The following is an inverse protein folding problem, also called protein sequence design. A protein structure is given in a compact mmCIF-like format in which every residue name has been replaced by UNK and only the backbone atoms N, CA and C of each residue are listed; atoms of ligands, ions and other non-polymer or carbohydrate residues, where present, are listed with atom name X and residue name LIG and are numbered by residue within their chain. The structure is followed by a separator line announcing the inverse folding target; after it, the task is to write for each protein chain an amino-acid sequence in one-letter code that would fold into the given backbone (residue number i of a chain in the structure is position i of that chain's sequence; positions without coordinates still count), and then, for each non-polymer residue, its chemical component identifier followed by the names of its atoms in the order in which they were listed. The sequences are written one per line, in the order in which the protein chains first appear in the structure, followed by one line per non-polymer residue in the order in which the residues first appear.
data_IF_196816727716
#
_entry.id   IF_196816727716
#
_cell.length_a   1.000
_cell.length_b   1.000
_cell.length_c   1.000
_cell.angle_alpha   90.00
_cell.angle_beta   90.00
_cell.angle_gamma   90.00
#
_symmetry.space_group_name_H-M   'P 1'
#
loop_
_entity.id
_entity.type
_entity.pdbx_description
1 polymer ?
#
# COMPACT_ATOMS: atom_id res chain seq x y z
N UNK A 1 18.74 17.50 31.80
CA UNK A 1 18.14 18.12 30.73
C UNK A 1 17.28 18.86 30.74
N UNK A 2 17.67 19.93 30.74
CA UNK A 2 16.39 21.06 31.08
C UNK A 2 15.12 21.33 30.10
N UNK A 3 13.91 21.42 30.25
CA UNK A 3 12.70 21.72 29.67
C UNK A 3 12.61 22.74 28.79
N UNK A 4 12.65 22.70 27.83
CA UNK A 4 12.29 24.14 27.00
C UNK A 4 11.13 24.54 27.09
N UNK A 5 10.05 25.05 27.86
CA UNK A 5 9.22 24.98 28.21
C UNK A 5 8.53 26.20 27.16
N UNK A 6 9.08 27.70 27.46
CA UNK A 6 8.25 28.45 26.27
C UNK A 6 8.64 27.90 24.79
N UNK A 7 9.20 27.02 24.56
CA UNK A 7 9.21 26.71 22.94
C UNK A 7 8.35 25.61 22.97
N UNK A 8 7.47 25.12 23.44
CA UNK A 8 6.20 24.24 23.09
C UNK A 8 5.77 25.30 22.24
N UNK A 9 4.91 26.11 22.94
CA UNK A 9 3.99 27.29 22.43
C UNK A 9 4.69 27.83 21.27
N UNK A 10 5.48 28.20 21.60
CA UNK A 10 6.29 28.82 19.76
C UNK A 10 6.03 27.21 18.66
N UNK A 11 6.11 26.44 18.92
CA UNK A 11 5.88 24.99 18.27
C UNK A 11 4.75 25.21 17.61
N UNK A 12 3.55 25.19 18.64
CA UNK A 12 2.13 24.93 17.98
C UNK A 12 1.84 26.25 17.26
N UNK A 13 2.37 27.21 17.61
CA UNK A 13 2.18 28.40 16.74
C UNK A 13 3.10 28.55 15.61
N UNK A 14 3.68 28.03 15.09
CA UNK A 14 4.83 27.37 14.21
C UNK A 14 5.89 29.10 14.13
N UNK A 15 6.17 29.33 14.95
CA UNK A 15 7.12 30.44 15.01
C UNK A 15 8.41 29.77 15.24
N UNK A 16 8.98 28.81 15.47
CA UNK A 16 10.19 28.00 15.72
C UNK A 16 10.65 28.18 14.30
N UNK A 17 11.93 28.07 14.42
CA UNK A 17 13.00 28.08 12.91
C UNK A 17 13.06 26.49 12.39
N UNK A 18 13.00 26.17 11.89
CA UNK A 18 13.32 24.77 10.89
C UNK A 18 14.39 23.96 12.23
N UNK A 19 15.63 24.76 12.38
CA UNK A 19 16.60 24.00 13.20
C UNK A 19 15.98 24.08 14.68
N UNK A 20 15.29 24.82 15.42
CA UNK A 20 14.71 24.80 16.84
C UNK A 20 13.51 23.30 16.57
N UNK A 21 12.61 23.42 15.78
CA UNK A 21 11.77 22.52 15.53
C UNK A 21 11.96 20.97 15.62
N UNK A 22 13.26 20.77 14.94
CA UNK A 22 14.01 19.26 15.06
C UNK A 22 14.87 19.18 16.55
N UNK A 23 15.39 19.86 17.25
CA UNK A 23 16.19 19.99 18.36
C UNK A 23 14.80 19.70 19.51
N UNK A 24 13.79 20.25 19.08
CA UNK A 24 12.25 19.81 20.36
C UNK A 24 11.71 19.05 19.84
N UNK A 25 11.65 18.29 18.48
CA UNK A 25 11.08 17.16 17.74
C UNK A 25 12.04 16.31 18.98
N UNK A 26 12.95 16.38 18.61
CA UNK A 26 14.46 15.07 18.89
C UNK A 26 14.18 15.17 20.51
N UNK A 27 14.05 16.10 21.55
CA UNK A 27 13.61 16.43 22.57
C UNK A 27 12.48 15.56 23.20
N UNK A 28 11.20 15.59 23.01
CA UNK A 28 10.06 15.29 22.95
C UNK A 28 9.93 13.12 22.59
N UNK A 29 10.69 12.89 21.68
CA UNK A 29 10.70 11.79 22.00
C UNK A 29 11.65 11.22 22.89
N UNK A 30 12.32 11.91 23.41
CA UNK A 30 13.02 11.54 25.10
C UNK A 30 12.63 11.96 26.74
N UNK A 31 11.91 12.95 26.51
CA UNK A 31 10.89 13.52 27.37
C UNK A 31 9.48 13.79 27.38
N UNK A 32 8.66 12.47 28.14
CA UNK A 32 7.41 12.53 28.52
C UNK A 32 7.00 13.45 29.32
N UNK A 33 7.70 14.94 29.67
CA UNK A 33 6.65 15.97 30.58
C UNK A 33 6.62 16.99 29.32
N UNK A 34 7.71 16.85 28.43
CA UNK A 34 7.04 17.92 27.06
C UNK A 34 6.56 17.54 26.21
N UNK A 35 6.27 16.00 25.66
CA UNK A 35 5.43 15.34 25.03
C UNK A 35 4.08 16.00 25.97
N UNK A 36 3.97 15.39 26.90
CA UNK A 36 2.42 15.62 27.52
C UNK A 36 2.32 17.18 27.48
N UNK A 37 2.88 18.13 28.02
CA UNK A 37 2.92 19.50 28.10
C UNK A 37 2.17 19.90 26.51
N UNK A 38 3.01 19.58 25.43
CA UNK A 38 2.85 19.48 23.94
C UNK A 38 1.02 18.92 24.16
N UNK A 39 0.96 18.07 24.08
CA UNK A 39 -0.55 17.52 23.98
C UNK A 39 -1.98 18.58 24.48
N UNK A 40 -1.22 18.95 26.18
CA UNK A 40 -2.28 20.01 27.00
C UNK A 40 -2.34 21.10 25.92
N UNK A 41 -1.89 22.00 25.65
CA UNK A 41 -1.78 23.22 25.04
C UNK A 41 -2.07 22.69 23.96
N UNK A 42 -2.11 21.81 22.67
CA UNK A 42 -3.16 21.47 21.97
C UNK A 42 -4.49 21.25 21.75
N UNK A 43 -4.58 20.27 23.28
CA UNK A 43 -6.01 20.31 23.70
C UNK A 43 -6.74 21.62 23.88
N UNK A 44 -5.82 22.70 24.57
CA UNK A 44 -6.93 23.99 25.20
C UNK A 44 -6.61 24.87 23.98
N UNK A 45 -5.71 24.24 22.78
CA UNK A 45 -5.94 25.71 21.72
C UNK A 45 -6.94 25.17 20.88
N UNK A 46 -7.54 23.45 20.41
CA UNK A 46 -8.87 22.80 20.02
C UNK A 46 -9.90 23.54 20.59
N UNK A 47 -9.71 23.87 22.03
CA UNK A 47 -10.94 23.77 22.57
C UNK A 47 -11.20 25.14 22.19
N UNK A 48 -10.54 26.23 22.74
CA UNK A 48 -10.52 27.33 22.18
C UNK A 48 -11.22 27.64 20.86
N UNK A 49 -11.00 26.95 19.95
CA UNK A 49 -11.52 26.80 18.00
C UNK A 49 -12.90 26.39 18.31
N UNK A 50 -13.29 25.22 19.28
CA UNK A 50 -14.45 24.90 19.30
C UNK A 50 -15.33 25.91 19.87
N UNK A 51 -15.00 26.63 21.26
CA UNK A 51 -15.67 27.58 21.77
C UNK A 51 -15.83 28.71 20.63
N UNK A 52 -15.26 28.68 20.02
CA UNK A 52 -14.96 29.78 18.96
C UNK A 52 -16.29 29.77 17.94
N UNK A 53 -16.37 28.65 17.31
CA UNK A 53 -16.58 28.37 15.97
C UNK A 53 -18.10 28.02 16.50
N UNK A 54 -18.36 27.99 17.53
CA UNK A 54 -19.65 27.82 17.38
C UNK A 54 -21.00 29.58 17.42
N UNK A 55 -19.82 30.20 17.84
CA UNK A 55 -20.42 32.01 17.96
C UNK A 55 -19.98 32.19 16.58
N UNK A 56 -19.10 31.68 15.97
CA UNK A 56 -18.81 32.32 14.58
C UNK A 56 -19.19 31.23 13.32
N UNK A 57 -20.93 31.42 13.63
CA UNK A 57 -21.58 31.29 11.84
C UNK A 57 -21.85 32.11 11.25
N UNK A 58 -20.60 32.46 10.74
CA UNK A 58 -20.25 33.12 9.12
C UNK A 58 -20.74 31.49 7.89
N UNK A 59 -21.35 31.29 7.43
CA UNK A 59 -21.97 30.55 6.95
C UNK A 59 -21.20 30.55 5.66
N UNK A 60 -19.88 30.01 6.03
CA UNK A 60 -18.83 29.36 4.97
C UNK A 60 -19.73 29.20 3.53
N UNK A 61 -19.52 29.71 2.10
CA UNK A 61 -20.08 30.14 0.90
C UNK A 61 -20.06 28.63 0.66
N UNK A 62 -21.27 27.91 0.62
CA UNK A 62 -21.73 26.49 0.25
C UNK A 62 -20.61 26.43 -1.11
N UNK A 63 -20.36 27.29 -1.95
CA UNK A 63 -19.53 27.37 -3.02
C UNK A 63 -17.89 26.73 -2.16
N UNK A 64 -17.41 27.31 -1.22
CA UNK A 64 -16.24 27.17 -0.61
C UNK A 64 -16.04 25.39 -0.11
N UNK A 65 -16.77 25.30 0.39
CA UNK A 65 -17.40 23.78 1.05
C UNK A 65 -17.31 22.79 0.27
N UNK A 66 -18.21 23.35 -1.34
CA UNK A 66 -18.08 22.49 -2.59
C UNK A 66 -16.71 22.28 -3.19
N UNK A 67 -16.11 23.24 -3.20
CA UNK A 67 -14.66 23.37 -3.85
C UNK A 67 -13.83 22.89 -2.93
N UNK A 68 -13.66 23.12 -1.78
CA UNK A 68 -12.89 22.42 -0.66
C UNK A 68 -12.98 20.53 -1.34
N UNK A 69 -14.47 20.45 -1.04
CA UNK A 69 -15.01 18.63 -1.27
C UNK A 69 -14.57 18.37 -2.51
N UNK A 70 -14.56 18.80 -3.82
CA UNK A 70 -14.32 19.01 -4.77
C UNK A 70 -12.88 18.34 -5.59
N UNK A 71 -11.80 19.39 -4.65
CA UNK A 71 -10.56 19.89 -4.57
C UNK A 71 -9.87 18.96 -3.66
N UNK A 72 -10.73 17.71 -2.39
CA UNK A 72 -10.08 16.71 -2.33
C UNK A 72 -10.55 15.53 -2.12
N UNK A 73 -11.46 15.27 -2.99
CA UNK A 73 -12.16 14.43 -3.80
C UNK A 73 -11.41 13.88 -5.01
N UNK A 74 -11.27 15.06 -5.82
CA UNK A 74 -10.02 14.20 -6.91
C UNK A 74 -8.75 14.36 -6.86
N UNK A 75 -8.34 15.12 -5.49
CA UNK A 75 -7.20 14.84 -4.75
C UNK A 75 -6.61 13.37 -4.34
N UNK A 76 -7.42 12.52 -3.84
CA UNK A 76 -7.97 11.06 -3.45
C UNK A 76 -8.26 10.37 -4.65
N UNK A 77 -8.74 10.60 -5.77
CA UNK A 77 -8.95 9.73 -6.55
C UNK A 77 -7.76 9.90 -7.74
N UNK A 78 -7.17 10.71 -7.53
CA UNK A 78 -5.29 10.42 -7.82
C UNK A 78 -4.18 9.66 -8.00
N UNK A 79 -4.61 8.75 -6.65
CA UNK A 79 -3.95 7.29 -6.22
C UNK A 79 -4.16 6.04 -6.96
N UNK A 80 -5.10 6.12 -7.91
CA UNK A 80 -5.22 5.19 -9.16
C UNK A 80 -4.67 5.54 -10.23
N UNK A 81 -3.19 5.65 -10.35
CA UNK A 81 -2.58 5.72 -11.62
C UNK A 81 -2.84 3.94 -11.43
N UNK A 82 -3.85 3.98 -12.58
CA UNK A 82 -3.74 2.02 -13.04
C UNK A 82 -2.58 1.38 -13.16
N UNK A 83 -1.13 2.02 -13.43
CA UNK A 83 -0.20 1.14 -13.34
C UNK A 83 0.40 1.17 -12.14
N UNK A 84 0.42 1.50 -11.07
CA UNK A 84 0.22 1.69 -9.30
C UNK A 84 -0.90 0.28 -9.00
N UNK A 85 -1.59 0.24 -9.33
CA UNK A 85 -2.97 -0.95 -9.16
C UNK A 85 -2.69 -2.11 -9.57
N UNK A 86 -2.29 -2.05 -11.11
CA UNK A 86 -1.32 -3.12 -11.53
C UNK A 86 -0.46 -3.55 -10.39
N UNK A 87 0.56 -2.78 -10.39
CA UNK A 87 2.30 -3.37 -9.61
C UNK A 87 1.50 -3.51 -8.11
N UNK A 88 0.13 -2.76 -7.26
CA UNK A 88 0.05 -3.71 -6.20
C UNK A 88 -0.36 -4.49 -5.95
N UNK A 89 -1.62 -5.59 -7.30
CA UNK A 89 -1.81 -6.19 -7.39
C UNK A 89 -1.08 -7.80 -8.03
N UNK A 90 0.06 -7.46 -8.43
CA UNK A 90 1.08 -8.12 -8.70
C UNK A 90 1.86 -8.84 -7.30
N UNK A 91 2.12 -7.76 -6.87
CA UNK A 91 2.97 -8.15 -5.43
C UNK A 91 1.77 -9.05 -4.15
N UNK A 92 0.26 -8.57 -4.36
CA UNK A 92 -0.26 -9.10 -3.58
C UNK A 92 -0.54 -10.65 -4.28
N UNK A 93 -0.47 -10.87 -5.30
CA UNK A 93 -0.47 -12.15 -6.30
C UNK A 93 0.87 -13.30 -5.58
N UNK A 94 2.01 -12.55 -5.78
CA UNK A 94 2.81 -12.70 -5.28
C UNK A 94 3.12 -13.69 -3.84
N UNK A 95 3.04 -12.27 -3.01
CA UNK A 95 2.73 -12.63 -1.81
C UNK A 95 1.73 -14.04 -1.21
N UNK A 96 0.80 -13.75 -2.07
CA UNK A 96 -0.55 -15.33 -1.84
C UNK A 96 -0.02 -15.95 -2.52
N UNK A 97 1.21 -16.23 -3.28
CA UNK A 97 1.40 -17.53 -3.89
C UNK A 97 2.33 -18.10 -3.20
N UNK A 98 3.18 -17.37 -2.56
CA UNK A 98 4.33 -17.54 -1.37
C UNK A 98 3.54 -18.15 0.15
N UNK A 99 2.63 -17.75 0.35
CA UNK A 99 2.12 -17.95 1.72
C UNK A 99 1.35 -19.61 1.20
N UNK A 100 1.22 -19.70 -0.02
CA UNK A 100 -0.21 -21.33 -0.25
C UNK A 100 1.65 -22.11 -0.51
N UNK A 101 2.32 -21.81 -1.40
CA UNK A 101 3.71 -22.66 -1.34
C UNK A 101 4.30 -22.98 0.05
N UNK A 102 4.15 -21.82 1.42
CA UNK A 102 5.03 -22.10 2.18
C UNK A 102 4.05 -23.14 2.92
N UNK A 103 2.49 -22.76 2.84
CA UNK A 103 1.81 -23.39 3.80
C UNK A 103 1.95 -25.08 3.31
N UNK A 104 1.74 -25.00 1.57
CA UNK A 104 2.19 -26.39 1.13
C UNK A 104 3.37 -27.44 2.16
N UNK A 105 4.64 -26.48 2.44
CA UNK A 105 5.63 -26.96 2.49
C UNK A 105 6.02 -27.67 4.33
N UNK A 106 5.37 -26.70 4.77
CA UNK A 106 4.85 -27.04 6.30
C UNK A 106 3.83 -27.50 7.30
N UNK A 107 3.99 -28.81 7.86
CA UNK A 107 3.25 -28.89 8.80
C UNK A 107 2.65 -28.08 9.79
N UNK A 108 2.37 -26.80 9.89
CA UNK A 108 1.53 -26.12 10.77
C UNK A 108 0.27 -26.28 11.24
N UNK A 109 0.08 -26.63 12.62
CA UNK A 109 -1.26 -26.44 12.53
C UNK A 109 -1.97 -25.27 12.73
N UNK A 110 -3.11 -25.38 11.31
CA UNK A 110 -3.83 -24.13 11.75
C UNK A 110 -4.94 -24.65 11.53
N UNK A 111 -6.10 -23.76 12.55
CA UNK A 111 -7.16 -23.58 12.85
C UNK A 111 -7.64 -24.45 11.56
N UNK A 112 -9.13 -25.81 12.05
CA UNK A 112 -9.64 -26.32 11.36
C UNK A 112 -10.82 -25.47 10.46
N UNK A 113 -10.94 -24.12 11.06
CA UNK A 113 -12.07 -23.74 9.86
C UNK A 113 -11.34 -22.46 8.57
N UNK A 114 -10.23 -22.33 9.15
CA UNK A 114 -9.25 -21.89 7.62
C UNK A 114 -9.39 -22.90 6.60
N UNK A 115 -8.61 -24.11 7.23
CA UNK A 115 -8.19 -25.21 6.57
C UNK A 115 -9.14 -26.28 5.20
N UNK A 116 -10.52 -25.69 5.95
CA UNK A 116 -11.88 -26.29 4.64
C UNK A 116 -12.20 -25.25 3.51
N UNK A 117 -11.65 -23.53 3.96
CA UNK A 117 -12.39 -22.75 2.95
C UNK A 117 -11.03 -23.15 1.93
N UNK A 118 -9.67 -22.64 2.14
CA UNK A 118 -8.70 -22.78 1.68
C UNK A 118 -8.41 -24.58 1.04
N UNK A 119 -8.67 -25.41 1.67
CA UNK A 119 -8.67 -26.49 1.02
C UNK A 119 -9.62 -26.53 -0.39
N UNK A 120 -10.84 -26.47 0.04
CA UNK A 120 -11.80 -25.94 -1.58
C UNK A 120 -11.54 -25.29 -2.22
N UNK A 121 -10.88 -23.96 -1.99
CA UNK A 121 -10.60 -23.30 -3.13
C UNK A 121 -8.93 -23.86 -3.69
N UNK A 122 -8.02 -24.29 -2.78
CA UNK A 122 -6.79 -25.40 -3.57
C UNK A 122 -7.61 -26.44 -4.28
N UNK A 123 -8.43 -27.32 -3.95
CA UNK A 123 -9.15 -28.29 -4.83
C UNK A 123 -9.92 -28.19 -5.93
N UNK A 124 -10.82 -26.49 -5.89
CA UNK A 124 -11.53 -26.37 -7.26
C UNK A 124 -10.45 -25.90 -8.35
N UNK A 125 -8.97 -25.67 -7.99
CA UNK A 125 -8.14 -24.72 -8.78
C UNK A 125 -7.31 -25.72 -9.40
N UNK A 126 -7.17 -26.94 -8.42
CA UNK A 126 -6.10 -28.31 -8.64
C UNK A 126 -7.16 -28.58 -9.40
N UNK A 127 -8.38 -29.08 -9.51
CA UNK A 127 -9.09 -29.42 -10.42
C UNK A 127 -9.70 -28.72 -11.90
N UNK A 128 -9.66 -27.49 -11.72
CA UNK A 128 -9.39 -26.49 -13.19
C UNK A 128 -8.31 -27.04 -13.96
N UNK A 129 -7.35 -27.01 -13.40
CA UNK A 129 -5.58 -27.35 -13.75
C UNK A 129 -6.02 -28.95 -14.61
N UNK A 130 -6.67 -29.72 -13.45
CA UNK A 130 -6.17 -30.99 -14.38
C UNK A 130 -7.35 -31.13 -15.14
N UNK A 131 -8.72 -30.60 -15.21
CA UNK A 131 -9.62 -30.47 -16.83
C UNK A 131 -8.48 -29.56 -17.59
N UNK A 132 -8.38 -28.88 -17.77
CA UNK A 132 -7.40 -27.81 -18.61
C UNK A 132 -6.34 -28.61 -19.49
N UNK A 133 -5.29 -29.47 -18.56
CA UNK A 133 -4.44 -30.23 -18.96
C UNK A 133 -4.73 -31.51 -19.91
N UNK A 134 -6.19 -32.19 -19.11
CA UNK A 134 -6.86 -33.20 -19.92
C UNK A 134 -7.59 -32.73 -20.94
N UNK A 135 -7.69 -31.55 -21.05
CA UNK A 135 -8.26 -31.16 -22.37
C UNK A 135 -6.98 -30.83 -23.49
N UNK A 136 -6.12 -30.51 -22.75
CA UNK A 136 -4.73 -29.76 -23.74
C UNK A 136 -4.03 -31.07 -23.81
N UNK A 137 -4.23 -32.55 -23.19
CA UNK A 137 -3.74 -33.44 -24.05
C UNK A 137 -4.53 -34.22 -24.64
N UNK A 138 -5.64 -34.27 -24.68
CA UNK A 138 -6.20 -34.82 -25.16
C UNK A 138 -6.47 -34.01 -26.43
N UNK A 139 -6.33 -33.02 -26.59
CA UNK A 139 -6.08 -31.76 -28.03
C UNK A 139 -4.30 -31.92 -28.89
N UNK A 140 -3.78 -32.11 -27.57
CA UNK A 140 -2.24 -32.70 -27.81
C UNK A 140 -2.04 -33.97 -28.53
N UNK A 141 -2.19 -35.18 -28.28
CA UNK A 141 -2.87 -36.13 -28.89
C UNK A 141 -2.80 -36.27 -30.20
N UNK A 142 -2.86 -35.32 -30.80
CA UNK A 142 -2.82 -35.05 -32.32
C UNK A 142 -1.61 -34.66 -32.64
N UNK A 143 -1.13 -34.23 -31.62
CA UNK A 143 0.46 -33.41 -32.45
C UNK A 143 1.68 -33.89 -31.19
N UNK A 144 2.52 -35.22 -31.55
CA UNK A 144 3.47 -35.32 -30.34
C UNK A 144 3.71 -34.91 -29.57
N UNK A 145 3.90 -35.44 -28.38
CA UNK A 145 3.46 -35.54 -27.43
C UNK A 145 4.84 -35.03 -26.16
N UNK A 146 6.40 -35.18 -27.00
CA UNK A 146 7.28 -34.70 -26.71
C UNK A 146 7.89 -33.08 -27.23
N UNK A 147 7.53 -32.58 -27.75
CA UNK A 147 7.25 -31.33 -28.57
C UNK A 147 6.37 -29.94 -28.03
N UNK A 148 5.44 -30.48 -27.41
CA UNK A 148 4.31 -29.72 -26.75
C UNK A 148 5.17 -29.48 -25.41
N UNK A 149 4.93 -30.54 -24.58
CA UNK A 149 5.48 -29.94 -23.21
C UNK A 149 7.05 -29.18 -23.37
N UNK A 150 7.81 -29.68 -23.91
CA UNK A 150 8.92 -28.57 -24.04
C UNK A 150 8.61 -27.05 -24.83
N UNK A 151 7.67 -27.07 -25.60
CA UNK A 151 7.65 -26.05 -26.31
C UNK A 151 6.62 -25.10 -25.45
N UNK A 152 5.88 -25.70 -24.40
CA UNK A 152 5.00 -25.36 -23.62
C UNK A 152 5.87 -24.74 -22.24
N UNK A 153 6.70 -25.41 -21.62
CA UNK A 153 7.27 -24.65 -20.88
C UNK A 153 8.38 -23.73 -20.91
N UNK A 154 8.95 -23.85 -22.23
CA UNK A 154 9.91 -22.48 -23.07
C UNK A 154 8.88 -21.34 -23.02
N UNK A 155 7.57 -21.56 -23.44
CA UNK A 155 6.52 -20.55 -23.51
C UNK A 155 6.06 -19.94 -21.87
N UNK A 156 6.44 -20.44 -21.09
CA UNK A 156 6.02 -19.94 -19.83
C UNK A 156 7.55 -19.20 -19.59
N UNK A 157 8.61 -19.73 -19.49
CA UNK A 157 9.83 -19.23 -19.13
C UNK A 157 10.27 -17.92 -20.22
N UNK A 158 9.21 -17.99 -21.42
CA UNK A 158 9.71 -17.04 -22.55
C UNK A 158 8.61 -15.23 -21.94
N UNK A 159 7.23 -16.35 -21.44
CA UNK A 159 6.39 -15.17 -20.83
C UNK A 159 6.89 -14.60 -19.93
N UNK A 160 7.62 -15.23 -18.66
CA UNK A 160 7.83 -14.76 -17.90
C UNK A 160 9.51 -13.96 -17.94
N UNK A 161 10.19 -14.13 -18.57
CA UNK A 161 11.59 -13.36 -19.32
C UNK A 161 10.95 -12.18 -20.35
N UNK A 162 10.46 -12.23 -21.04
CA UNK A 162 9.53 -11.00 -21.12
C UNK A 162 9.02 -9.76 -19.95
N UNK A 163 8.72 -10.32 -19.42
CA UNK A 163 8.17 -9.89 -18.66
C UNK A 163 8.69 -8.71 -17.70
N UNK A 164 9.73 -9.47 -17.12
CA UNK A 164 10.90 -8.92 -16.35
C UNK A 164 11.85 -8.15 -17.24
N UNK A 165 11.88 -8.44 -18.82
CA UNK A 165 13.23 -7.30 -19.23
C UNK A 165 12.21 -6.25 -19.35
N UNK A 166 10.79 -6.01 -19.71
CA UNK A 166 9.90 -4.75 -19.47
C UNK A 166 10.16 -4.05 -18.47
N UNK A 167 9.94 -5.02 -17.01
CA UNK A 167 10.07 -4.04 -15.90
C UNK A 167 11.46 -3.35 -15.89
N UNK A 168 12.22 -4.31 -15.87
CA UNK A 168 13.79 -3.98 -15.93
C UNK A 168 14.45 -2.41 -16.80
N UNK A 169 13.86 -2.91 -18.05
CA UNK A 169 13.84 -1.85 -19.12
C UNK A 169 12.65 -0.78 -18.73
N UNK A 170 11.55 -0.98 -18.54
CA UNK A 170 10.40 0.37 -18.36
C UNK A 170 10.72 1.02 -17.12
N UNK A 171 11.60 0.43 -16.35
CA UNK A 171 12.29 1.07 -15.17
C UNK A 171 13.29 2.19 -15.49
N UNK A 172 14.64 1.75 -16.29
CA UNK A 172 15.27 2.65 -16.85
C UNK A 172 14.76 3.84 -17.58
N UNK A 173 13.70 4.01 -18.23
CA UNK A 173 13.14 4.96 -18.86
C UNK A 173 12.91 5.84 -18.61
N UNK A 174 12.62 5.78 -17.12
CA UNK A 174 11.80 6.80 -16.56
C UNK A 174 12.73 7.50 -15.22
N UNK A 175 14.51 7.32 -15.01
CA UNK A 175 15.22 7.79 -14.60
C UNK A 175 16.13 9.04 -15.60
N UNK A 176 15.92 8.55 -16.76
CA UNK A 176 16.24 9.94 -17.98
C UNK A 176 15.12 10.58 -18.17
N UNK A 177 14.36 11.20 -17.56
CA UNK A 177 13.14 12.62 -18.02
C UNK A 177 12.67 13.13 -16.68
N UNK A 178 13.50 12.72 -15.48
CA UNK A 178 13.77 14.00 -14.56
C UNK A 178 15.00 14.70 -13.98
N UNK A 179 15.80 14.38 -14.75
CA UNK A 179 16.98 15.15 -15.13
C UNK A 179 16.74 16.32 -16.54
N UNK A 180 15.81 17.12 -16.55
CA UNK A 180 15.52 18.41 -17.87
C UNK A 180 14.65 19.15 -17.52
#
# INVERSE_FOLDING_TARGET
MKCPLPEIAAYIDGELSIEQQQMLESHMKTCKLCSQELYTQRQIACLIEAAFSENVRNPLSNTFVKSLVTNAESRITGCTNQEEAFRASTLLFLIVLTIVVSASFSNVYVSERIIVSLRFVCTFVAELFFSVSVILKNVGLFIGSDFINRSFLLLIIAVNLIFLARIVFGVEKKTHRTVG
#
